data_IF_572525814852
#
_entry.id   IF_572525814852
#
_cell.length_a   1.000
_cell.length_b   1.000
_cell.length_c   1.000
_cell.angle_alpha   90.00
_cell.angle_beta   90.00
_cell.angle_gamma   90.00
#
_symmetry.space_group_name_H-M   'P 1'
#
loop_
_entity.id
_entity.type
_entity.pdbx_description
1 polymer ?
#
# COMPACT_ATOMS: atom_id res chain seq x y z
N UNK A 1 15.53 -12.67 26.63
CA UNK A 1 15.88 -11.67 26.01
C UNK A 1 14.42 -10.94 25.05
N UNK A 2 13.47 -10.24 25.62
CA UNK A 2 12.62 -9.90 24.95
C UNK A 2 12.82 -8.47 23.68
N UNK A 3 12.75 -8.55 22.68
CA UNK A 3 12.78 -7.89 21.19
C UNK A 3 11.96 -6.76 21.33
N UNK A 4 12.36 -5.44 21.79
CA UNK A 4 10.76 -4.45 21.38
C UNK A 4 10.44 -4.45 20.34
N UNK A 5 9.23 -4.88 20.41
CA UNK A 5 8.15 -4.93 19.81
C UNK A 5 7.97 -3.23 18.96
N UNK A 6 8.90 -2.68 18.22
CA UNK A 6 8.94 -1.55 17.32
C UNK A 6 7.31 -1.62 17.07
N UNK A 7 7.15 -0.64 17.69
CA UNK A 7 5.48 -0.45 17.25
C UNK A 7 5.69 -0.32 15.47
N UNK A 8 4.88 -1.31 14.86
CA UNK A 8 4.40 -1.25 13.40
C UNK A 8 3.40 -0.52 13.58
N UNK A 9 3.69 0.78 13.24
CA UNK A 9 2.71 1.86 13.09
C UNK A 9 1.80 1.10 11.61
N UNK A 10 0.74 0.60 11.50
CA UNK A 10 -0.22 0.19 10.97
C UNK A 10 -0.05 1.30 9.78
N UNK A 11 0.37 0.69 8.67
CA UNK A 11 0.39 1.84 7.49
C UNK A 11 -0.97 2.27 6.92
N UNK A 12 -1.49 3.78 6.43
CA UNK A 12 -3.08 4.23 7.08
C UNK A 12 -3.62 3.66 6.17
N UNK A 13 -4.25 2.11 6.42
CA UNK A 13 -4.98 1.72 5.87
C UNK A 13 -6.22 2.06 6.37
N UNK A 14 -6.66 3.67 6.12
CA UNK A 14 -7.81 4.62 6.55
C UNK A 14 -8.76 3.85 6.31
N UNK A 15 -9.86 4.16 7.26
CA UNK A 15 -11.12 3.08 7.29
C UNK A 15 -12.24 3.13 5.97
N UNK A 16 -11.81 3.42 5.18
CA UNK A 16 -12.11 3.40 3.83
C UNK A 16 -11.49 2.66 2.40
N UNK A 17 -10.13 2.19 2.96
CA UNK A 17 -9.14 1.77 2.07
C UNK A 17 -8.52 3.03 1.32
N UNK A 18 -7.62 2.38 0.06
CA UNK A 18 -6.98 3.29 -1.20
C UNK A 18 -8.06 3.65 -1.95
N UNK A 19 -8.37 4.87 -2.18
CA UNK A 19 -8.93 4.97 -3.67
C UNK A 19 -8.30 4.93 -5.05
N UNK A 20 -8.88 4.54 -6.10
CA UNK A 20 -8.30 4.02 -6.94
C UNK A 20 -7.63 5.70 -7.99
N UNK A 21 -6.47 5.37 -8.61
CA UNK A 21 -6.14 6.63 -8.73
C UNK A 21 -4.78 7.00 -7.72
N UNK A 22 -5.02 7.14 -6.09
CA UNK A 22 -4.33 6.70 -5.18
C UNK A 22 -2.70 6.66 -5.58
N UNK A 23 -1.71 7.92 -5.37
CA UNK A 23 -0.41 7.41 -5.69
C UNK A 23 0.39 6.74 -4.04
N UNK A 24 0.56 5.29 -4.22
CA UNK A 24 1.02 4.86 -3.21
C UNK A 24 2.55 4.29 -3.16
N UNK A 25 3.40 4.07 -1.69
CA UNK A 25 4.62 3.61 -2.02
C UNK A 25 4.24 2.39 -1.01
N UNK A 26 5.19 1.22 -0.99
CA UNK A 26 4.96 -0.05 -0.72
C UNK A 26 6.21 0.49 0.12
N UNK A 27 5.76 -0.19 1.74
CA UNK A 27 6.63 -0.41 3.13
C UNK A 27 6.39 -2.18 3.39
N UNK A 28 7.60 -2.38 3.03
CA UNK A 28 8.06 -4.15 3.54
C UNK A 28 7.61 -5.44 2.29
N UNK A 29 8.33 -6.27 2.42
CA UNK A 29 7.92 -7.70 1.59
C UNK A 29 8.48 -7.24 0.41
N UNK A 30 8.55 -8.00 -0.63
CA UNK A 30 9.22 -8.23 -2.18
C UNK A 30 8.77 -6.85 -3.38
N UNK A 31 8.08 -5.57 -2.97
CA UNK A 31 8.06 -4.62 -3.24
C UNK A 31 8.43 -3.58 -2.82
N UNK A 32 8.89 -3.52 -1.59
CA UNK A 32 9.56 -2.42 -0.36
C UNK A 32 10.43 -1.21 -1.36
N UNK A 33 9.96 -0.52 -0.93
CA UNK A 33 9.90 0.80 -1.79
C UNK A 33 9.20 1.39 -2.61
N UNK A 34 9.16 0.26 -3.57
CA UNK A 34 8.64 0.91 -4.90
C UNK A 34 6.75 1.65 -4.91
N UNK A 35 7.06 2.79 -5.68
CA UNK A 35 5.62 3.31 -5.80
C UNK A 35 4.95 2.57 -6.95
N UNK A 36 3.89 3.60 -6.75
CA UNK A 36 2.54 2.72 -7.67
C UNK A 36 1.23 3.42 -7.41
N UNK A 37 0.62 3.26 -8.50
CA UNK A 37 -0.99 4.03 -8.72
C UNK A 37 -2.21 2.58 -8.00
N UNK A 38 -2.85 2.89 -7.29
CA UNK A 38 -4.17 1.83 -6.95
C UNK A 38 -4.94 2.07 -8.25
N UNK A 39 -5.09 0.52 -9.00
CA UNK A 39 -5.66 0.90 -10.33
C UNK A 39 -7.80 0.09 -9.70
N UNK A 40 -7.59 -0.32 -8.39
CA UNK A 40 -8.44 -1.05 -8.01
C UNK A 40 -8.31 -1.45 -6.50
N UNK A 41 -9.97 -1.57 -5.95
CA UNK A 41 -9.50 -2.16 -4.50
C UNK A 41 -10.14 -3.66 -5.04
N UNK A 42 -9.62 -4.61 -4.02
CA UNK A 42 -9.94 -6.03 -4.60
C UNK A 42 -10.82 -6.52 -3.18
N UNK A 43 -12.18 -6.08 -2.87
CA UNK A 43 -13.11 -6.75 -2.16
C UNK A 43 -12.88 -8.30 -2.14
N UNK A 44 -12.88 -8.99 -2.98
CA UNK A 44 -13.55 -10.14 -3.24
C UNK A 44 -12.66 -11.04 -2.94
N UNK A 45 -11.15 -11.08 -3.19
CA UNK A 45 -10.03 -11.67 -3.13
C UNK A 45 -9.27 -11.62 -1.28
N UNK A 46 -9.23 -10.44 -0.79
CA UNK A 46 -8.27 -10.03 0.49
C UNK A 46 -9.14 -8.78 0.81
N UNK A 47 -9.57 -9.06 1.47
CA UNK A 47 -9.96 -7.78 2.55
C UNK A 47 -9.03 -6.50 2.96
N UNK A 48 -9.31 -5.45 2.63
CA UNK A 48 -7.85 -4.31 2.71
C UNK A 48 -6.93 -4.22 2.01
N UNK A 49 -6.93 -5.46 0.44
CA UNK A 49 -5.55 -5.63 -0.17
C UNK A 49 -6.28 -4.32 -1.44
N UNK A 50 -5.27 -4.00 -2.15
CA UNK A 50 -5.62 -3.02 -3.52
C UNK A 50 -4.44 -3.22 -4.41
N UNK A 51 -5.16 -3.47 -5.86
CA UNK A 51 -4.07 -3.64 -7.08
C UNK A 51 -3.62 -2.67 -7.13
N UNK A 52 -1.86 -2.87 -7.30
CA UNK A 52 -1.38 -1.55 -7.50
C UNK A 52 -0.22 -1.74 -9.00
N UNK A 53 -0.85 -0.57 -9.69
CA UNK A 53 -0.09 -0.99 -10.92
C UNK A 53 1.20 -0.65 -10.50
N UNK A 54 2.68 -0.60 -10.96
CA UNK A 54 4.05 -0.44 -10.88
C UNK A 54 4.74 -0.43 -11.79
N UNK A 55 5.28 1.26 -11.98
CA UNK A 55 6.18 1.60 -13.19
C UNK A 55 6.70 0.48 -13.68
N UNK A 56 6.84 0.25 -15.21
CA UNK A 56 7.11 -1.13 -15.61
C UNK A 56 6.91 -2.54 -15.52
N UNK A 57 5.20 -2.80 -14.88
CA UNK A 57 4.75 -4.29 -14.67
C UNK A 57 3.84 -4.13 -14.81
N UNK A 58 2.59 -5.34 -14.79
CA UNK A 58 1.74 -5.79 -14.49
C UNK A 58 1.03 -5.31 -12.95
N UNK A 59 -0.25 -4.87 -12.94
CA UNK A 59 -0.88 -4.76 -11.56
C UNK A 59 -0.76 -5.43 -10.87
N UNK A 60 -0.01 -5.28 -9.56
CA UNK A 60 -0.18 -6.70 -8.46
C UNK A 60 -1.32 -5.90 -7.09
N UNK A 61 -1.30 -7.02 -6.18
CA UNK A 61 -2.14 -7.46 -5.24
C UNK A 61 -1.57 -6.89 -4.03
N UNK A 62 -1.37 -5.82 -3.05
CA UNK A 62 -0.54 -5.50 -2.02
C UNK A 62 -1.81 -5.16 -1.32
N UNK A 63 -1.61 -5.84 0.26
CA UNK A 63 -2.09 -5.41 1.11
C UNK A 63 -2.48 -3.69 1.74
N UNK A 64 -3.03 -2.80 1.94
CA UNK A 64 -3.37 -2.07 2.06
C UNK A 64 -2.30 -1.49 3.62
N UNK A 65 -2.34 -2.42 4.71
CA UNK A 65 -1.31 -2.15 5.67
C UNK A 65 0.18 -1.96 5.70
N UNK A 66 0.34 -2.02 4.02
CA UNK A 66 2.20 -1.96 3.97
C UNK A 66 2.10 -0.55 2.68
N UNK A 67 1.30 -0.16 2.70
CA UNK A 67 1.11 0.96 1.14
C UNK A 67 0.95 2.17 2.22
N UNK A 68 1.54 3.19 2.20
CA UNK A 68 1.62 4.59 2.31
C UNK A 68 0.94 5.20 1.40
N UNK A 69 0.17 6.24 1.51
CA UNK A 69 -0.18 7.18 0.48
C UNK A 69 1.21 8.06 0.11
N UNK A 70 1.56 8.08 -0.91
CA UNK A 70 2.49 8.99 -1.76
C UNK A 70 1.68 10.23 -1.25
N UNK A 71 1.80 11.03 -0.75
CA UNK A 71 1.55 12.27 -0.93
C UNK A 71 2.00 12.96 -1.64
N UNK A 72 1.05 13.80 -2.64
CA UNK A 72 1.51 14.42 -3.73
C UNK A 72 1.75 16.06 -2.82
N UNK A 73 3.24 16.22 -2.76
CA UNK A 73 3.59 17.35 -2.68
C UNK A 73 3.07 18.30 -3.27
N UNK A 74 1.69 18.97 -2.46
CA UNK A 74 1.19 19.87 -3.04
C UNK A 74 2.25 21.48 -3.07
N UNK A 75 2.39 21.97 -4.33
CA UNK A 75 3.10 23.14 -4.21
C UNK A 75 2.05 24.07 -3.86
#
# INVERSE_FOLDING_TARGET
>A
MTFPHRSREPGPARAGGFPAGARVRVRGGRFDGRGGVVVDRAPDLRPGSVWVEFTGGPPRLVPGYRLDLAEMAGS
#
